data_IF_855191088097
#
_entry.id   IF_855191088097
#
_cell.length_a   1.000
_cell.length_b   1.000
_cell.length_c   1.000
_cell.angle_alpha   90.00
_cell.angle_beta   90.00
_cell.angle_gamma   90.00
#
_symmetry.space_group_name_H-M   'P 1'
#
loop_
_entity.id
_entity.type
_entity.pdbx_description
1 polymer ?
#
# COMPACT_ATOMS: atom_id res chain seq x y z
N UNK A 1 6.54 -26.79 -14.48
CA UNK A 1 5.77 -25.86 -13.64
C UNK A 1 6.17 -24.22 -14.97
N UNK A 2 5.98 -23.74 -15.59
CA UNK A 2 5.90 -23.07 -16.73
C UNK A 2 5.69 -21.67 -15.17
N UNK A 3 6.82 -20.76 -15.38
CA UNK A 3 6.73 -19.60 -14.91
C UNK A 3 5.83 -19.01 -15.77
N UNK A 4 5.07 -18.01 -15.43
CA UNK A 4 4.05 -17.01 -16.32
C UNK A 4 5.51 -15.95 -16.68
N UNK A 5 5.28 -15.76 -17.98
CA UNK A 5 5.48 -14.94 -19.18
C UNK A 5 5.91 -13.60 -18.97
N UNK A 6 4.34 -13.30 -18.12
CA UNK A 6 3.95 -11.77 -18.09
C UNK A 6 4.63 -11.62 -16.51
N UNK A 7 5.26 -12.35 -15.39
CA UNK A 7 5.49 -11.89 -14.52
C UNK A 7 7.05 -11.41 -14.71
N UNK A 8 7.62 -12.01 -15.57
CA UNK A 8 9.37 -11.76 -15.98
C UNK A 8 9.22 -10.60 -16.88
N UNK A 9 7.99 -10.39 -17.50
CA UNK A 9 8.15 -8.58 -18.61
C UNK A 9 7.57 -7.97 -17.31
N UNK A 10 6.69 -8.11 -16.13
CA UNK A 10 6.24 -6.98 -15.06
C UNK A 10 7.69 -6.55 -14.69
N UNK A 11 8.70 -7.71 -13.96
CA UNK A 11 9.90 -7.36 -13.31
C UNK A 11 10.93 -6.38 -13.94
N UNK A 12 10.74 -6.87 -15.51
CA UNK A 12 11.55 -6.36 -16.51
C UNK A 12 11.27 -4.57 -16.30
N UNK A 13 9.39 -4.34 -16.87
CA UNK A 13 9.36 -2.93 -16.89
C UNK A 13 9.36 -2.27 -15.69
N UNK A 14 9.37 -2.66 -14.41
CA UNK A 14 9.46 -2.08 -12.86
C UNK A 14 11.02 -2.05 -12.97
N UNK A 15 12.05 -3.01 -13.45
CA UNK A 15 13.09 -2.95 -13.28
C UNK A 15 13.96 -1.19 -13.87
N UNK A 16 13.39 -0.94 -15.05
CA UNK A 16 13.54 0.27 -15.91
C UNK A 16 12.84 1.35 -15.46
N UNK A 17 11.72 1.29 -14.65
CA UNK A 17 11.27 2.45 -13.56
C UNK A 17 12.61 2.70 -12.61
N UNK A 18 12.44 1.58 -11.75
CA UNK A 18 13.54 1.75 -10.93
C UNK A 18 14.77 2.88 -11.37
N UNK A 19 15.39 1.86 -12.82
CA UNK A 19 17.04 2.76 -12.97
C UNK A 19 16.44 3.93 -13.49
N UNK A 20 15.34 4.60 -14.14
CA UNK A 20 14.91 5.82 -14.68
C UNK A 20 15.17 6.63 -13.31
N UNK A 21 14.10 6.27 -11.73
CA UNK A 21 13.70 6.99 -10.71
C UNK A 21 15.24 7.54 -9.87
N UNK A 22 16.35 6.13 -10.04
CA UNK A 22 17.85 6.39 -9.79
C UNK A 22 18.48 7.05 -10.20
N UNK A 23 18.69 7.78 -11.95
CA UNK A 23 19.19 8.24 -12.81
C UNK A 23 19.01 10.05 -12.73
N UNK A 24 17.03 9.84 -12.78
CA UNK A 24 16.59 11.17 -13.04
C UNK A 24 15.33 12.11 -11.85
N UNK A 25 16.52 12.00 -11.09
CA UNK A 25 15.71 12.19 -9.57
C UNK A 25 14.50 13.50 -9.68
N UNK A 26 14.65 14.34 -10.58
CA UNK A 26 13.53 15.19 -10.80
C UNK A 26 13.00 15.40 -11.47
N UNK A 27 12.15 14.06 -12.27
CA UNK A 27 11.62 13.93 -13.42
C UNK A 27 9.99 12.87 -12.75
N UNK A 28 9.22 13.99 -13.44
CA UNK A 28 7.91 13.31 -12.93
C UNK A 28 6.98 12.01 -13.45
N UNK A 29 6.87 10.83 -12.90
CA UNK A 29 6.38 9.65 -14.14
C UNK A 29 5.07 10.26 -14.20
N UNK A 30 4.48 10.28 -14.75
CA UNK A 30 3.34 10.98 -15.50
C UNK A 30 2.40 9.78 -15.49
N UNK A 31 2.87 8.63 -16.27
CA UNK A 31 2.15 7.53 -16.70
C UNK A 31 2.09 6.24 -15.98
N UNK A 32 2.79 5.76 -14.83
CA UNK A 32 2.65 4.87 -14.15
C UNK A 32 1.58 4.08 -14.15
N UNK A 33 0.25 4.60 -13.51
CA UNK A 33 -0.89 4.11 -14.00
C UNK A 33 -0.79 2.74 -14.88
N UNK A 34 -0.54 3.14 -16.56
CA UNK A 34 -0.06 2.02 -17.43
C UNK A 34 -0.10 0.59 -16.73
N UNK A 35 0.82 0.48 -15.90
CA UNK A 35 1.50 -0.73 -15.46
C UNK A 35 0.65 -1.39 -14.51
N UNK A 36 -0.72 -1.33 -14.40
CA UNK A 36 -1.47 -1.48 -13.32
C UNK A 36 -2.53 -2.47 -13.87
N UNK A 37 -2.04 -3.95 -14.68
CA UNK A 37 -2.66 -4.60 -15.72
C UNK A 37 -3.21 -5.84 -15.03
N UNK A 38 -3.58 -6.10 -15.56
CA UNK A 38 -4.70 -7.64 -14.44
C UNK A 38 -3.57 -8.47 -14.02
N UNK A 39 -2.61 -8.77 -14.94
CA UNK A 39 -1.83 -9.82 -14.72
C UNK A 39 -0.70 -9.35 -13.66
N UNK A 40 -0.12 -7.80 -13.19
CA UNK A 40 -0.10 -7.62 -12.78
C UNK A 40 -0.19 -8.04 -11.28
N UNK A 41 -1.66 -6.62 -11.34
CA UNK A 41 -2.74 -7.20 -10.20
C UNK A 41 -2.74 -8.77 -9.54
N UNK A 42 -2.78 -9.57 -9.97
CA UNK A 42 -2.73 -11.22 -9.96
C UNK A 42 -1.29 -11.48 -9.21
N UNK A 43 -0.12 -11.10 -10.14
CA UNK A 43 1.39 -11.32 -9.47
C UNK A 43 1.19 -11.09 -8.57
N UNK A 44 0.89 -9.91 -8.09
CA UNK A 44 0.68 -8.80 -6.88
C UNK A 44 -0.19 -10.26 -5.63
N UNK A 45 -1.25 -9.95 -6.18
CA UNK A 45 -1.97 -10.97 -5.44
C UNK A 45 -1.50 -12.56 -4.48
N UNK A 46 -1.05 -12.75 -5.58
CA UNK A 46 -0.03 -14.22 -5.18
C UNK A 46 1.01 -14.04 -4.22
N UNK A 47 2.02 -13.17 -4.11
CA UNK A 47 3.16 -12.72 -3.61
C UNK A 47 2.41 -12.28 -1.86
N UNK A 48 1.23 -12.13 -1.91
CA UNK A 48 0.66 -11.74 -0.53
C UNK A 48 1.02 -13.27 0.59
N UNK A 49 1.28 -12.94 2.16
CA UNK A 49 1.27 -13.85 2.79
C UNK A 49 -0.75 -14.39 2.81
N UNK A 50 -0.62 -15.42 2.43
CA UNK A 50 -1.97 -16.61 2.70
C UNK A 50 -2.25 -16.50 4.22
N UNK A 51 -1.46 -16.01 4.93
CA UNK A 51 -1.83 -15.56 6.90
C UNK A 51 -2.28 -14.56 6.91
N UNK A 52 -2.42 -13.26 5.90
CA UNK A 52 -2.67 -11.77 6.10
C UNK A 52 -3.80 -12.02 7.07
N UNK A 53 -4.34 -11.22 7.66
CA UNK A 53 -4.95 -10.74 8.36
C UNK A 53 -6.14 -10.46 8.15
N UNK A 54 -7.59 -10.65 7.94
CA UNK A 54 -8.81 -10.03 7.18
C UNK A 54 -8.67 -8.50 6.63
N UNK A 55 -9.38 -8.70 5.55
CA UNK A 55 -9.15 -7.09 5.55
C UNK A 55 -10.10 -5.84 6.24
N UNK A 56 -10.26 -4.78 6.48
CA UNK A 56 -11.55 -3.94 6.75
C UNK A 56 -12.84 -5.00 6.75
N UNK A 57 -13.09 -4.95 5.51
CA UNK A 57 -14.53 -5.73 4.81
C UNK A 57 -14.33 -7.16 5.60
N UNK A 58 -13.66 -7.67 6.50
CA UNK A 58 -13.30 -8.94 6.78
C UNK A 58 -12.80 -10.21 6.23
N UNK A 59 -13.01 -10.00 4.71
CA UNK A 59 -12.34 -11.10 3.84
C UNK A 59 -11.17 -11.28 4.38
N UNK A 60 -10.75 -12.99 3.91
CA UNK A 60 -9.52 -13.36 4.13
C UNK A 60 -8.97 -13.37 3.21
N UNK A 61 -7.82 -13.58 2.76
CA UNK A 61 -7.39 -13.69 1.94
C UNK A 61 -7.65 -15.79 1.00
N UNK A 62 -8.33 -16.69 1.26
CA UNK A 62 -8.70 -17.75 0.86
C UNK A 62 -9.80 -17.25 0.03
N UNK A 63 -11.12 -16.44 1.00
CA UNK A 63 -12.04 -15.85 0.56
C UNK A 63 -12.23 -15.61 -0.73
N UNK A 64 -11.06 -14.27 -0.67
CA UNK A 64 -10.62 -13.52 -1.98
C UNK A 64 -10.30 -14.26 -3.00
N UNK A 65 -9.30 -15.25 -2.47
CA UNK A 65 -8.91 -16.18 -3.65
C UNK A 65 -9.88 -17.43 -4.47
N UNK A 66 -11.03 -17.65 -3.69
CA UNK A 66 -11.94 -18.29 -4.91
C UNK A 66 -12.72 -17.79 -5.40
N UNK A 67 -12.67 -16.73 -5.87
CA UNK A 67 -13.26 -15.25 -6.92
C UNK A 67 -11.88 -14.76 -7.63
N UNK A 68 -10.66 -15.25 -7.42
CA UNK A 68 -9.83 -14.28 -7.65
C UNK A 68 -9.69 -13.75 -8.91
N UNK A 69 -9.64 -13.91 -10.26
CA UNK A 69 -9.73 -14.04 -11.80
C UNK A 69 -10.70 -12.66 -11.37
N UNK A 70 -11.96 -12.92 -11.32
CA UNK A 70 -13.03 -12.15 -11.32
C UNK A 70 -12.99 -11.07 -10.45
N UNK A 71 -12.43 -11.26 -9.11
CA UNK A 71 -12.22 -9.66 -8.53
C UNK A 71 -11.06 -8.88 -8.98
N UNK A 72 -10.31 -9.82 -9.31
CA UNK A 72 -8.66 -8.86 -10.19
C UNK A 72 -9.14 -8.15 -11.25
N UNK A 73 -10.34 -8.48 -11.74
CA UNK A 73 -10.76 -8.33 -13.08
C UNK A 73 -11.84 -7.11 -13.04
N UNK A 74 -12.43 -7.00 -11.97
CA UNK A 74 -13.60 -5.95 -11.37
C UNK A 74 -12.89 -4.52 -10.78
N UNK A 75 -11.70 -4.84 -9.46
CA UNK A 75 -10.68 -4.57 -9.73
C UNK A 75 -9.70 -3.37 -10.21
N UNK A 76 -9.09 -3.77 -11.42
CA UNK A 76 -8.79 -3.22 -13.08
C UNK A 76 -9.70 -2.61 -13.17
N UNK A 77 -11.03 -2.81 -14.08
CA UNK A 77 -12.38 -1.88 -14.37
C UNK A 77 -12.36 -1.07 -12.82
N UNK A 78 -12.52 -1.29 -12.35
CA UNK A 78 -12.80 0.18 -11.23
C UNK A 78 -11.46 1.11 -11.21
N UNK A 79 -9.98 0.37 -11.00
CA UNK A 79 -9.20 1.54 -10.91
C UNK A 79 -8.98 2.44 -12.19
N UNK A 80 -9.04 1.78 -13.43
CA UNK A 80 -9.22 1.88 -14.82
C UNK A 80 -9.90 3.29 -14.74
N UNK A 81 -11.59 2.58 -14.55
CA UNK A 81 -12.30 3.92 -14.47
C UNK A 81 -12.64 5.19 -13.33
N UNK A 82 -11.33 4.96 -12.32
CA UNK A 82 -11.06 6.19 -11.37
C UNK A 82 -12.35 5.97 -10.09
N UNK A 83 -13.80 4.96 -10.34
CA UNK A 83 -14.30 4.72 -9.51
C UNK A 83 -14.14 3.35 -8.40
N UNK A 84 -12.84 2.94 -8.27
CA UNK A 84 -12.13 2.25 -6.75
C UNK A 84 -11.98 3.68 -5.76
N UNK A 85 -12.46 3.05 -4.64
CA UNK A 85 -12.48 3.57 -3.29
C UNK A 85 -11.81 2.39 -2.19
N UNK A 86 -10.58 3.60 -1.88
CA UNK A 86 -9.91 2.19 -0.77
C UNK A 86 -10.92 2.66 1.09
N UNK A 87 -10.77 1.46 1.45
CA UNK A 87 -11.32 1.26 2.82
C UNK A 87 -10.50 2.20 3.42
N UNK A 88 -10.94 2.99 4.70
CA UNK A 88 -9.82 3.23 5.67
C UNK A 88 -9.43 2.21 6.51
N UNK A 89 -7.98 1.92 6.73
CA UNK A 89 -7.11 0.96 7.15
C UNK A 89 -7.45 0.70 8.46
N UNK A 90 -7.64 -0.64 9.17
CA UNK A 90 -8.12 -1.10 10.67
C UNK A 90 -7.30 -0.32 10.85
N UNK A 91 -6.99 0.79 12.04
CA UNK A 91 -6.12 0.32 13.36
C UNK A 91 -5.76 -0.09 14.25
N UNK A 92 -5.02 -1.24 14.49
CA UNK A 92 -5.07 -2.29 15.42
C UNK A 92 -4.63 -1.22 16.40
N UNK A 93 -4.15 -0.95 17.57
CA UNK A 93 -3.57 -0.73 18.86
C UNK A 93 -2.40 -2.03 19.08
N UNK A 94 -1.20 -1.47 18.61
CA UNK A 94 -0.48 -2.53 19.37
C UNK A 94 -0.16 -2.00 20.78
N UNK A 95 -0.42 -2.41 22.03
CA UNK A 95 -0.41 -1.99 23.14
C UNK A 95 1.49 -2.95 23.47
N UNK A 96 1.97 -1.58 23.36
CA UNK A 96 3.47 -1.26 23.58
C UNK A 96 3.85 -1.91 25.51
N UNK A 97 4.68 -2.97 25.39
CA UNK A 97 4.78 -3.91 26.58
C UNK A 97 5.43 -3.17 26.85
N UNK A 98 5.08 -2.09 28.60
CA UNK A 98 5.99 -2.01 29.90
C UNK A 98 7.07 -0.91 29.61
N UNK A 99 7.07 -0.28 29.08
CA UNK A 99 8.48 1.17 29.06
C UNK A 99 7.72 1.20 30.62
N UNK A 100 9.00 0.70 31.17
CA UNK A 100 9.15 1.64 32.95
C UNK A 100 8.71 3.12 33.02
N UNK A 101 7.63 3.02 34.20
CA UNK A 101 7.27 4.95 34.29
C UNK A 101 8.59 5.11 34.39
N UNK A 102 9.22 6.24 34.05
CA UNK A 102 10.54 7.23 34.18
C UNK A 102 9.18 7.85 35.58
N UNK A 103 9.84 8.35 36.43
CA UNK A 103 9.32 9.23 37.22
C UNK A 103 9.66 10.79 37.24
N UNK A 104 7.89 11.11 36.73
CA UNK A 104 8.30 12.68 36.32
C UNK A 104 9.08 13.36 37.37
N UNK A 105 10.32 13.97 37.42
CA UNK A 105 11.00 15.29 38.28
C UNK A 105 10.31 16.40 37.63
N UNK A 106 9.20 16.81 39.00
CA UNK A 106 8.82 18.01 38.37
C UNK A 106 9.30 19.28 38.15
N UNK A 107 8.52 20.44 37.16
CA UNK A 107 8.67 22.19 37.18
C UNK A 107 9.24 22.33 35.98
N UNK A 108 8.81 23.02 34.90
CA UNK A 108 8.11 24.06 35.11
C UNK A 108 7.22 24.26 34.15
N UNK A 109 5.73 24.60 33.65
CA UNK A 109 5.47 25.70 33.33
C UNK A 109 5.28 25.79 32.67
N UNK A 110 3.52 26.30 31.52
CA UNK A 110 3.90 27.20 30.37
C UNK A 110 3.51 25.86 29.14
N UNK A 111 1.99 26.33 28.79
CA UNK A 111 1.10 26.93 27.31
C UNK A 111 0.69 25.61 26.44
N UNK A 112 -0.47 25.58 26.26
CA UNK A 112 -1.70 25.49 25.48
C UNK A 112 -1.29 24.45 24.13
N UNK A 113 -2.53 23.92 24.22
CA UNK A 113 -3.40 23.43 23.07
C UNK A 113 -3.03 23.88 22.01
N UNK A 114 -2.49 23.47 20.63
CA UNK A 114 -2.98 22.58 19.63
C UNK A 114 -2.94 21.88 18.30
N UNK A 115 -3.40 21.49 17.27
CA UNK A 115 -2.59 20.65 16.17
C UNK A 115 -1.51 21.52 15.04
N UNK A 116 -0.85 20.45 14.33
CA UNK A 116 -0.44 21.42 13.11
C UNK A 116 -0.73 20.52 12.09
N UNK A 117 -1.79 20.67 11.67
CA UNK A 117 -1.97 20.57 9.82
C UNK A 117 -1.27 22.39 9.32
N UNK A 118 -0.58 21.51 7.94
CA UNK A 118 -0.53 22.74 6.97
C UNK A 118 -0.06 23.64 6.45
N UNK A 119 0.92 24.35 5.76
CA UNK A 119 1.54 25.34 5.10
C UNK A 119 3.14 25.43 5.22
N UNK A 120 3.88 25.23 3.70
CA UNK A 120 3.59 26.20 2.61
C UNK A 120 4.72 27.67 2.88
N UNK A 121 6.05 27.57 1.88
CA UNK A 121 6.42 28.49 1.17
C UNK A 121 6.83 29.78 2.29
N UNK A 122 8.40 30.49 2.07
CA UNK A 122 9.05 30.39 1.24
C UNK A 122 10.69 30.92 1.17
#
# INVERSE_FOLDING_TARGET
MRRTQSRESMSQRLSRVREAAKQRKKERFTALFHLLTVEALEAAFLSLSRKAAAGVDGIRWMDYAGNMKNNITDLHRRLHQGSYRAQPGRRHYIPKSGWKTTPARHRLAGGQDRPVCAGEKS
#
